data_IF_426280061343
#
_entry.id   IF_426280061343
#
_cell.length_a   1.000
_cell.length_b   1.000
_cell.length_c   1.000
_cell.angle_alpha   90.00
_cell.angle_beta   90.00
_cell.angle_gamma   90.00
#
_symmetry.space_group_name_H-M   'P 1'
#
loop_
_entity.id
_entity.type
_entity.pdbx_description
1 polymer ?
#
# COMPACT_ATOMS: atom_id res chain seq x y z
N UNK A 1 6.01 17.06 -13.90
CA UNK A 1 6.01 15.25 -13.59
C UNK A 1 5.23 14.78 -13.06
N UNK A 2 4.02 13.77 -13.78
CA UNK A 2 3.27 13.03 -13.55
C UNK A 2 3.26 12.02 -11.86
N UNK A 3 2.22 12.37 -11.14
CA UNK A 3 1.92 11.47 -9.94
C UNK A 3 2.18 9.92 -10.55
N UNK A 4 3.48 9.14 -9.94
CA UNK A 4 3.89 7.64 -10.35
C UNK A 4 2.67 7.20 -9.03
N UNK A 5 1.80 6.31 -9.92
CA UNK A 5 1.06 4.90 -9.23
C UNK A 5 1.88 4.21 -8.81
N UNK A 6 2.92 4.52 -7.56
CA UNK A 6 3.67 3.46 -7.03
C UNK A 6 3.46 2.03 -7.04
N UNK A 7 2.01 1.39 -5.99
CA UNK A 7 0.99 0.89 -6.45
C UNK A 7 1.47 -0.08 -7.94
N UNK A 8 0.84 0.34 -8.72
CA UNK A 8 1.25 0.03 -10.68
C UNK A 8 2.47 -0.01 -10.96
N UNK A 9 3.59 0.39 -10.38
CA UNK A 9 4.91 0.45 -10.81
C UNK A 9 5.47 -0.84 -9.97
N UNK A 10 5.23 -1.06 -8.82
CA UNK A 10 5.20 -2.44 -7.95
C UNK A 10 4.95 -3.66 -8.76
N UNK A 11 4.08 -3.85 -9.07
CA UNK A 11 2.89 -4.41 -9.94
C UNK A 11 3.78 -4.51 -11.11
N UNK A 12 3.91 -3.65 -12.12
CA UNK A 12 4.46 -3.81 -13.22
C UNK A 12 6.43 -4.35 -13.38
N UNK A 13 7.05 -3.91 -12.33
CA UNK A 13 8.21 -4.56 -11.94
C UNK A 13 8.04 -5.88 -11.24
N UNK A 14 7.35 -6.25 -10.85
CA UNK A 14 6.86 -7.84 -10.35
C UNK A 14 6.75 -8.68 -11.59
N UNK A 15 5.90 -8.17 -12.29
CA UNK A 15 5.98 -8.62 -14.01
C UNK A 15 6.93 -9.02 -14.39
N UNK A 16 7.63 -8.05 -14.65
CA UNK A 16 8.82 -7.62 -15.28
C UNK A 16 9.83 -8.65 -14.82
N UNK A 17 10.09 -8.72 -13.55
CA UNK A 17 11.13 -9.89 -13.23
C UNK A 17 10.78 -10.85 -13.21
N UNK A 18 9.11 -11.39 -13.40
CA UNK A 18 8.78 -12.78 -13.80
C UNK A 18 9.47 -13.15 -15.45
N UNK A 19 9.06 -12.21 -16.14
CA UNK A 19 9.01 -11.91 -17.11
C UNK A 19 11.01 -12.45 -17.67
N UNK A 20 11.19 -11.63 -16.88
CA UNK A 20 12.99 -11.90 -17.03
C UNK A 20 13.23 -13.37 -16.55
N UNK A 21 13.05 -13.65 -15.61
CA UNK A 21 13.14 -15.10 -15.18
C UNK A 21 12.40 -16.18 -16.44
N UNK A 22 11.36 -16.30 -16.51
CA UNK A 22 10.75 -16.88 -17.70
C UNK A 22 11.75 -17.11 -19.32
N UNK A 23 12.62 -15.90 -19.48
CA UNK A 23 13.40 -15.80 -20.32
C UNK A 23 14.65 -16.56 -20.15
N UNK A 24 15.01 -16.35 -19.03
CA UNK A 24 16.76 -16.75 -18.47
C UNK A 24 16.55 -18.61 -18.05
N UNK A 25 15.37 -18.66 -17.65
CA UNK A 25 14.78 -20.49 -17.22
C UNK A 25 14.23 -21.32 -18.45
N UNK A 26 14.21 -20.15 -19.32
CA UNK A 26 13.10 -21.10 -20.43
C UNK A 26 11.31 -21.59 -19.75
N UNK A 27 11.13 -20.83 -18.87
CA UNK A 27 9.67 -21.61 -18.08
C UNK A 27 8.80 -20.53 -17.51
N UNK A 28 8.06 -20.92 -17.89
CA UNK A 28 6.81 -19.51 -17.60
C UNK A 28 6.64 -19.73 -15.70
N UNK A 29 6.44 -18.59 -15.16
CA UNK A 29 6.29 -18.60 -14.40
C UNK A 29 4.88 -17.53 -13.73
N UNK A 30 3.88 -18.20 -13.44
CA UNK A 30 2.85 -17.95 -13.60
C UNK A 30 2.76 -16.28 -12.47
N UNK A 31 1.87 -15.36 -12.75
CA UNK A 31 1.46 -14.39 -11.70
C UNK A 31 0.25 -14.82 -11.14
N UNK A 32 0.79 -14.16 -9.20
CA UNK A 32 0.51 -14.25 -8.15
C UNK A 32 0.04 -13.49 -7.47
N UNK A 33 -0.48 -13.41 -6.80
CA UNK A 33 -1.24 -11.70 -6.18
C UNK A 33 -0.48 -11.09 -5.26
N UNK A 34 -0.65 -9.70 -5.63
CA UNK A 34 0.69 -8.62 -5.03
C UNK A 34 -0.78 -8.02 -4.19
N UNK A 35 -0.35 -7.86 -3.02
CA UNK A 35 -0.87 -7.50 -1.89
C UNK A 35 0.19 -5.90 -1.18
N UNK A 36 -0.99 -5.35 -0.25
CA UNK A 36 0.07 -4.12 -0.02
C UNK A 36 -0.52 -3.95 1.62
N UNK A 37 -1.25 -4.82 2.21
CA UNK A 37 -1.54 -4.71 3.39
C UNK A 37 -0.01 -4.55 4.83
N UNK A 38 0.94 -4.98 4.21
CA UNK A 38 2.04 -5.21 5.21
C UNK A 38 2.17 -4.08 6.11
N UNK A 39 2.53 -4.53 7.26
CA UNK A 39 2.52 -2.92 8.19
C UNK A 39 4.21 -3.22 9.14
N UNK A 40 4.50 -2.10 9.25
CA UNK A 40 6.17 -2.25 10.54
C UNK A 40 6.87 -1.83 9.47
N UNK A 41 8.18 -2.17 9.90
CA UNK A 41 9.38 -2.14 9.56
C UNK A 41 9.68 -3.40 7.73
N UNK A 42 9.28 -3.78 7.91
CA UNK A 42 9.41 -5.21 6.53
C UNK A 42 8.95 -4.75 5.48
N UNK A 43 10.10 -4.46 4.53
CA UNK A 43 9.35 -3.92 3.41
C UNK A 43 8.72 -4.98 2.21
N UNK A 44 9.44 -6.23 1.84
CA UNK A 44 8.21 -6.81 1.67
C UNK A 44 8.21 -8.67 2.23
N UNK A 45 7.34 -9.51 1.71
CA UNK A 45 8.14 -11.01 1.40
C UNK A 45 7.00 -11.70 0.71
N UNK A 46 7.84 -12.80 -0.04
CA UNK A 46 7.23 -13.83 -0.90
C UNK A 46 6.35 -14.76 0.14
N UNK A 47 4.94 -15.16 -0.10
CA UNK A 47 4.37 -16.46 0.78
C UNK A 47 4.30 -17.36 0.32
N UNK A 48 4.11 -18.67 0.82
CA UNK A 48 3.88 -20.01 0.40
C UNK A 48 2.99 -20.69 0.98
N UNK A 49 2.27 -21.23 0.65
CA UNK A 49 0.87 -21.82 1.70
C UNK A 49 0.79 -23.38 0.93
N UNK A 50 0.90 -24.11 1.41
CA UNK A 50 0.84 -25.62 0.83
C UNK A 50 -0.10 -27.00 2.11
N UNK A 51 -1.84 -26.78 1.28
CA UNK A 51 -2.89 -27.23 2.21
C UNK A 51 -2.06 -29.09 2.20
N UNK A 52 -1.78 -29.44 3.35
CA UNK A 52 -1.23 -30.66 3.46
C UNK A 52 -2.70 -31.70 3.37
N UNK A 53 -3.13 -31.27 3.07
CA UNK A 53 -4.79 -32.70 2.51
C UNK A 53 -4.40 -32.88 1.56
N UNK A 54 -4.27 -32.08 0.35
CA UNK A 54 -5.17 -31.87 -0.78
C UNK A 54 -3.20 -31.88 -1.59
N UNK A 55 -2.24 -31.44 -1.36
CA UNK A 55 -1.22 -30.37 -1.80
C UNK A 55 -1.33 -29.85 -2.76
N UNK A 56 -2.39 -29.13 -2.45
CA UNK A 56 -2.39 -27.62 -3.17
C UNK A 56 -1.53 -26.73 -2.64
N UNK A 57 -0.79 -25.95 -3.36
CA UNK A 57 -0.24 -24.82 -2.98
C UNK A 57 -0.24 -23.62 -3.42
N UNK A 58 -0.66 -22.66 -2.74
CA UNK A 58 -0.91 -20.94 -3.22
C UNK A 58 0.26 -19.96 -2.93
N UNK A 59 0.66 -19.27 -3.62
CA UNK A 59 1.39 -17.60 -3.45
C UNK A 59 1.03 -16.47 -3.20
N UNK A 60 1.55 -15.87 -2.64
CA UNK A 60 1.29 -14.16 -3.19
C UNK A 60 2.70 -14.05 -2.46
N UNK A 61 2.67 -12.77 -3.50
CA UNK A 61 4.05 -11.13 -2.70
C UNK A 61 3.23 -10.28 -1.76
N UNK A 62 3.96 -9.97 -0.54
CA UNK A 62 2.88 -8.92 -0.02
C UNK A 62 4.30 -7.28 0.42
N UNK A 63 3.64 -6.71 -0.12
CA UNK A 63 4.41 -5.61 0.33
C UNK A 63 3.75 -4.33 1.20
N UNK A 64 4.95 -3.47 1.43
CA UNK A 64 4.45 -2.26 2.59
C UNK A 64 4.46 -1.08 1.94
N UNK A 65 2.84 -1.01 2.08
CA UNK A 65 2.42 0.51 1.16
C UNK A 65 3.21 2.04 1.66
N UNK A 66 3.13 2.11 2.97
CA UNK A 66 3.87 2.61 3.17
C UNK A 66 5.12 2.95 2.86
N UNK A 67 5.82 1.48 3.05
CA UNK A 67 7.20 2.35 2.71
C UNK A 67 7.36 2.39 1.42
N UNK A 68 6.68 1.29 0.11
CA UNK A 68 6.30 1.72 -1.15
C UNK A 68 6.89 3.08 -1.68
N UNK A 69 5.57 3.81 -0.75
CA UNK A 69 5.84 5.92 -1.65
C UNK A 69 7.37 6.23 -1.05
N UNK A 70 7.85 5.71 0.33
CA UNK A 70 9.00 6.62 1.08
C UNK A 70 10.20 5.79 0.02
N UNK A 71 10.17 4.91 -0.40
CA UNK A 71 11.63 4.20 -0.93
C UNK A 71 11.32 3.94 -1.79
N UNK A 72 10.42 4.11 -3.06
CA UNK A 72 10.17 3.32 -4.71
C UNK A 72 11.44 3.13 -5.10
N UNK A 73 12.14 3.77 -5.20
CA UNK A 73 13.21 3.12 -5.68
C UNK A 73 14.03 1.92 -5.08
N UNK A 74 14.11 1.83 -4.10
CA UNK A 74 14.76 1.01 -3.47
C UNK A 74 13.75 -0.51 -3.47
N UNK A 75 12.46 -0.46 -4.13
CA UNK A 75 11.61 -1.22 -4.11
C UNK A 75 11.89 -1.69 -5.55
N UNK A 76 11.82 -1.17 -6.70
CA UNK A 76 12.07 -1.24 -7.63
C UNK A 76 13.11 -2.02 -8.07
N UNK A 77 13.98 -1.42 -7.63
CA UNK A 77 15.42 -2.48 -7.92
C UNK A 77 16.10 -3.25 -7.43
N UNK A 78 15.63 -3.11 -6.12
CA UNK A 78 15.99 -4.38 -4.84
C UNK A 78 14.81 -5.26 -4.44
N UNK A 79 13.88 -5.01 -3.84
CA UNK A 79 12.84 -5.40 -3.20
C UNK A 79 12.25 -6.39 -3.69
N UNK A 80 11.98 -6.02 -4.58
CA UNK A 80 10.76 -6.26 -5.93
C UNK A 80 10.95 -7.86 -6.80
N UNK A 81 12.49 -7.26 -7.14
CA UNK A 81 13.35 -8.71 -7.49
C UNK A 81 13.54 -9.74 -6.35
N UNK A 82 14.07 -8.82 -5.05
CA UNK A 82 14.07 -10.42 -4.25
C UNK A 82 13.28 -11.10 -3.93
N UNK A 83 11.91 -10.43 -3.66
CA UNK A 83 10.99 -11.01 -3.17
C UNK A 83 10.72 -12.42 -4.43
N UNK A 84 10.39 -11.88 -5.60
CA UNK A 84 10.78 -12.32 -7.06
C UNK A 84 10.98 -13.80 -7.41
N UNK A 85 12.73 -13.25 -6.57
CA UNK A 85 13.74 -14.00 -6.77
C UNK A 85 12.97 -15.47 -5.60
N UNK A 86 12.59 -15.80 -4.82
CA UNK A 86 12.22 -16.26 -3.25
C UNK A 86 10.99 -17.82 -4.39
N UNK A 87 10.04 -17.24 -4.84
CA UNK A 87 9.29 -17.29 -5.88
C UNK A 87 9.72 -18.34 -6.89
N UNK A 88 10.71 -17.74 -7.97
CA UNK A 88 11.45 -18.32 -8.71
C UNK A 88 12.23 -19.41 -8.12
N UNK A 89 12.69 -19.64 -7.57
CA UNK A 89 14.02 -20.45 -7.27
C UNK A 89 12.76 -21.80 -6.70
N UNK A 90 12.19 -21.67 -5.57
CA UNK A 90 10.81 -22.25 -4.92
C UNK A 90 10.33 -23.37 -6.66
N UNK A 91 9.79 -22.66 -7.53
CA UNK A 91 9.49 -23.29 -8.76
C UNK A 91 10.83 -23.77 -9.42
N UNK A 92 12.22 -23.92 -9.78
CA UNK A 92 12.46 -23.77 -9.81
C UNK A 92 13.58 -25.64 -9.49
N UNK A 93 13.52 -25.20 -7.85
CA UNK A 93 14.28 -25.96 -6.97
C UNK A 93 13.42 -26.80 -5.99
N UNK A 94 12.13 -26.58 -5.31
CA UNK A 94 11.66 -26.93 -4.69
C UNK A 94 11.54 -26.40 -3.33
N UNK A 95 10.94 -26.90 -2.48
CA UNK A 95 10.75 -26.02 -1.02
C UNK A 95 11.71 -26.13 -0.17
N UNK A 96 12.80 -26.98 -0.53
CA UNK A 96 14.37 -27.48 0.51
C UNK A 96 15.25 -26.61 0.54
N UNK A 97 15.01 -25.89 -0.51
CA UNK A 97 16.32 -24.53 -0.78
C UNK A 97 16.42 -24.30 0.24
N UNK A 98 17.51 -23.35 0.89
CA UNK A 98 17.59 -22.67 1.53
C UNK A 98 17.11 -21.08 0.86
N UNK A 99 16.57 -20.30 1.84
CA UNK A 99 16.12 -18.84 1.05
C UNK A 99 16.69 -17.95 0.48
N UNK A 100 18.03 -17.89 0.69
CA UNK A 100 19.35 -16.60 0.68
C UNK A 100 20.48 -17.86 -0.19
N UNK A 101 20.15 -19.40 -0.28
CA UNK A 101 21.04 -20.07 -1.08
C UNK A 101 21.75 -19.73 -2.36
N UNK A 102 22.43 -20.82 -2.85
CA UNK A 102 23.16 -20.76 -4.48
C UNK A 102 22.24 -20.64 -4.93
N UNK A 103 20.81 -21.04 -4.98
CA UNK A 103 19.36 -21.23 -6.18
C UNK A 103 18.89 -19.67 -6.68
N UNK A 104 19.01 -19.23 -4.92
CA UNK A 104 18.28 -17.69 -4.84
C UNK A 104 18.69 -16.54 -5.58
N UNK A 105 20.45 -16.89 -5.50
CA UNK A 105 21.73 -15.93 -5.89
C UNK A 105 21.72 -16.10 -7.69
N UNK A 106 21.45 -17.58 -8.08
CA UNK A 106 21.52 -16.97 -9.35
C UNK A 106 20.40 -16.60 -10.10
N UNK A 107 19.18 -16.66 -9.44
CA UNK A 107 18.65 -15.72 -9.75
C UNK A 107 18.58 -14.17 -9.98
N UNK A 108 18.92 -14.01 -8.86
CA UNK A 108 19.60 -12.24 -8.60
C UNK A 108 20.44 -12.15 -9.83
N UNK A 109 21.66 -13.13 -10.26
CA UNK A 109 22.63 -12.37 -10.07
C UNK A 109 22.33 -12.87 -11.91
N UNK A 110 22.19 -14.06 -12.77
CA UNK A 110 21.96 -14.34 -13.77
C UNK A 110 20.55 -13.78 -14.65
N UNK A 111 19.62 -13.73 -13.81
CA UNK A 111 18.66 -13.57 -14.61
C UNK A 111 17.76 -11.81 -14.35
N UNK A 112 18.21 -11.51 -12.94
CA UNK A 112 18.04 -9.75 -13.18
C UNK A 112 19.49 -9.14 -13.22
N UNK A 113 20.27 -9.72 -12.76
CA UNK A 113 21.80 -9.34 -12.89
C UNK A 113 21.94 -7.40 -11.80
N UNK A 114 21.16 -8.16 -10.86
CA UNK A 114 21.91 -7.95 -9.99
C UNK A 114 22.68 -8.23 -8.31
N UNK A 115 22.88 -7.79 -7.53
CA UNK A 115 23.39 -7.97 -6.24
C UNK A 115 22.81 -8.73 -5.62
N UNK A 116 22.82 -10.19 -4.97
CA UNK A 116 22.32 -10.80 -4.12
C UNK A 116 22.24 -10.25 -2.38
N UNK A 117 22.10 -9.38 -2.36
CA UNK A 117 21.69 -8.48 -1.22
C UNK A 117 20.94 -9.05 0.02
N UNK A 118 21.01 -9.37 0.95
CA UNK A 118 19.93 -9.90 1.98
C UNK A 118 19.52 -9.25 2.75
N UNK A 119 20.19 -7.72 3.14
CA UNK A 119 19.70 -6.47 4.02
C UNK A 119 19.91 -5.58 3.12
N UNK A 120 18.61 -4.59 2.85
CA UNK A 120 18.09 -3.44 2.25
C UNK A 120 18.29 -2.58 3.36
N UNK A 121 18.81 -1.38 2.66
CA UNK A 121 18.70 -0.59 3.51
C UNK A 121 17.66 0.49 2.99
N UNK A 122 16.09 0.54 3.76
CA UNK A 122 14.93 1.49 3.90
C UNK A 122 15.41 2.08 4.94
N UNK A 123 14.86 3.46 4.66
CA UNK A 123 14.41 4.11 5.41
C UNK A 123 13.09 3.91 5.84
N UNK A 124 13.02 3.63 7.65
CA UNK A 124 12.14 3.10 7.78
C UNK A 124 11.62 4.00 9.08
N UNK A 125 12.60 5.08 9.10
CA UNK A 125 11.79 6.11 10.40
C UNK A 125 10.59 5.90 10.46
N UNK A 126 9.77 6.40 9.07
CA UNK A 126 8.24 6.74 9.21
C UNK A 126 7.14 5.49 9.31
N UNK A 127 8.07 4.47 8.64
CA UNK A 127 7.10 2.98 9.25
C UNK A 127 7.51 2.50 10.41
N UNK A 128 8.68 2.67 11.16
CA UNK A 128 9.00 2.27 12.76
C UNK A 128 7.84 2.15 13.37
N UNK A 129 7.01 1.14 13.63
CA UNK A 129 5.66 1.05 14.60
C UNK A 129 6.24 1.81 16.21
N UNK A 130 5.50 2.65 16.41
CA UNK A 130 5.05 2.72 18.28
C UNK A 130 6.58 2.11 18.60
N UNK A 131 7.06 2.95 18.73
CA UNK A 131 8.63 2.69 20.17
C UNK A 131 8.08 3.17 21.54
N UNK A 132 8.65 1.93 22.06
CA UNK A 132 8.73 2.03 23.48
C UNK A 132 9.77 2.37 24.06
N UNK A 133 9.64 3.68 24.27
CA UNK A 133 11.06 4.24 24.88
C UNK A 133 11.06 3.93 26.29
N UNK A 134 12.50 3.11 26.55
CA UNK A 134 12.90 2.71 28.05
C UNK A 134 13.99 3.57 28.12
N UNK A 135 14.43 3.64 29.68
CA UNK A 135 15.74 4.71 29.73
C UNK A 135 16.38 4.07 30.85
N UNK A 136 17.65 4.15 30.87
CA UNK A 136 18.93 3.80 31.80
C UNK A 136 19.40 5.29 32.82
N UNK A 137 18.47 6.27 32.40
CA UNK A 137 19.05 7.20 33.07
C UNK A 137 20.53 8.19 32.22
N UNK A 138 20.89 7.19 31.45
CA UNK A 138 22.49 7.23 30.45
C UNK A 138 22.10 7.92 29.32
N UNK A 139 20.67 7.21 28.73
CA UNK A 139 19.95 7.75 27.48
C UNK A 139 18.79 7.03 27.56
N UNK A 140 18.28 7.45 26.18
CA UNK A 140 16.64 6.69 25.83
C UNK A 140 17.36 5.92 25.07
N UNK A 141 16.43 4.38 24.98
CA UNK A 141 16.60 3.74 24.58
C UNK A 141 14.80 3.26 23.85
N UNK A 142 14.92 3.18 22.18
CA UNK A 142 13.84 2.33 21.58
C UNK A 142 13.80 1.03 21.83
N UNK A 143 12.46 0.21 22.21
CA UNK A 143 12.16 -0.79 22.16
C UNK A 143 11.13 -1.30 21.47
N UNK A 144 11.47 -2.14 20.48
CA UNK A 144 9.87 -2.90 19.68
C UNK A 144 8.51 -3.64 20.75
N UNK A 145 7.52 -3.50 20.16
CA UNK A 145 6.47 -4.38 20.48
C UNK A 145 6.82 -5.28 20.94
N UNK A 146 7.76 -6.35 20.73
CA UNK A 146 7.80 -7.51 21.31
C UNK A 146 8.72 -7.33 22.06
N UNK A 147 10.18 -6.45 21.63
CA UNK A 147 11.17 -6.43 23.15
C UNK A 147 10.23 -5.85 24.46
N UNK A 148 9.44 -4.96 24.06
CA UNK A 148 8.10 -4.66 25.48
C UNK A 148 7.70 -5.56 25.93
N UNK A 149 6.94 -6.39 24.96
CA UNK A 149 6.66 -7.74 25.50
C UNK A 149 6.67 -8.52 26.56
N UNK A 150 8.28 -8.78 26.08
CA UNK A 150 9.30 -9.43 26.91
C UNK A 150 9.06 -9.25 28.03
N UNK A 151 9.53 -7.78 28.40
CA UNK A 151 10.02 -6.69 30.12
C UNK A 151 8.46 -7.00 31.13
N UNK A 152 7.24 -6.83 30.01
CA UNK A 152 5.99 -7.37 30.27
C UNK A 152 5.57 -8.62 30.95
N UNK A 153 6.52 -9.64 30.45
CA UNK A 153 6.53 -11.14 30.60
C UNK A 153 7.67 -11.22 31.93
N UNK A 154 8.53 -10.70 32.43
CA UNK A 154 9.49 -10.19 33.74
C UNK A 154 11.09 -10.51 33.22
N UNK A 155 11.16 -10.39 31.62
CA UNK A 155 12.41 -10.32 31.32
C UNK A 155 13.05 -8.95 31.46
N UNK A 156 14.20 -8.80 31.97
CA UNK A 156 15.38 -7.71 32.29
C UNK A 156 15.90 -7.30 31.02
N UNK A 157 16.11 -5.97 31.04
CA UNK A 157 17.33 -5.98 30.03
C UNK A 157 18.57 -4.74 30.53
N UNK A 158 19.89 -4.69 30.19
CA UNK A 158 20.43 -3.70 30.69
C UNK A 158 21.51 -2.89 29.87
N UNK A 159 21.69 -1.23 29.68
CA UNK A 159 21.83 -0.95 29.19
C UNK A 159 23.45 -1.43 28.60
N UNK A 160 23.88 -1.20 27.62
CA UNK A 160 25.35 -1.81 27.31
C UNK A 160 26.75 -1.00 27.35
N UNK A 161 26.32 0.83 27.50
CA UNK A 161 26.85 1.63 28.00
C UNK A 161 27.03 1.75 29.72
N UNK A 162 26.09 2.10 30.44
CA UNK A 162 26.14 2.09 32.01
C UNK A 162 26.01 0.85 32.95
N UNK A 163 25.67 -0.60 32.05
CA UNK A 163 25.21 -1.35 32.70
C UNK A 163 23.68 -1.64 33.80
N UNK A 164 23.03 -0.07 34.27
CA UNK A 164 22.38 0.28 34.71
C UNK A 164 20.89 -0.58 33.80
N UNK A 165 19.72 -1.08 35.04
CA UNK A 165 18.47 -1.57 34.65
C UNK A 165 17.99 -0.11 33.36
N UNK A 166 17.09 -1.09 32.07
CA UNK A 166 16.40 -0.22 31.26
C UNK A 166 14.65 -0.42 31.79
N UNK A 167 14.56 0.94 32.57
CA UNK A 167 12.65 1.03 32.23
C UNK A 167 12.21 1.85 31.69
N UNK A 168 11.20 1.30 31.90
CA UNK A 168 10.07 1.87 30.43
C UNK A 168 9.66 3.06 31.38
N UNK A 169 9.87 4.28 29.91
CA UNK A 169 9.74 5.41 30.02
C UNK A 169 8.31 6.10 29.57
N UNK A 170 7.89 6.00 28.37
CA UNK A 170 6.79 6.29 27.87
C UNK A 170 6.56 5.36 26.02
N UNK A 171 5.76 5.18 25.85
CA UNK A 171 5.06 4.68 24.05
C UNK A 171 5.52 6.32 23.67
N UNK A 172 6.50 6.15 23.00
CA UNK A 172 6.02 6.84 21.18
C UNK A 172 5.05 5.99 20.48
N UNK A 173 4.13 7.12 20.77
CA UNK A 173 2.60 7.10 19.43
C UNK A 173 3.51 7.59 18.04
N UNK A 174 3.31 6.56 16.92
CA UNK A 174 4.19 7.69 15.87
C UNK A 174 3.24 8.75 15.95
N UNK A 175 3.92 9.72 15.36
CA UNK A 175 3.26 10.69 14.47
C UNK A 175 2.44 10.04 13.16
N UNK A 176 1.08 10.49 13.21
CA UNK A 176 -0.17 9.97 12.31
C UNK A 176 0.87 9.62 11.10
N UNK A 177 0.76 8.75 10.32
CA UNK A 177 1.23 8.32 8.94
C UNK A 177 0.69 9.84 8.36
N UNK A 178 1.82 10.09 7.55
CA UNK A 178 1.67 11.26 6.90
C UNK A 178 0.79 10.78 6.10
N UNK A 179 -0.46 11.02 5.67
CA UNK A 179 -1.66 10.50 5.23
C UNK A 179 -1.69 12.11 3.87
N UNK A 180 -1.16 11.23 2.75
CA UNK A 180 -1.45 12.42 1.89
C UNK A 180 -2.67 12.81 1.79
N UNK A 181 -2.87 14.25 2.25
CA UNK A 181 -3.68 14.99 2.52
C UNK A 181 -4.27 15.32 1.05
N UNK A 182 -5.74 14.99 0.68
CA UNK A 182 -6.84 15.21 -0.35
C UNK A 182 -7.78 16.38 -0.13
N UNK A 183 -7.24 17.75 -0.04
CA UNK A 183 -8.23 19.01 0.30
C UNK A 183 -9.26 19.26 -0.28
N UNK A 184 -9.60 18.46 -1.53
CA UNK A 184 -11.00 18.51 -1.66
C UNK A 184 -11.25 17.34 -2.72
N UNK A 185 -12.14 16.07 -2.56
CA UNK A 185 -12.34 14.96 -3.20
C UNK A 185 -13.67 15.29 -4.06
N UNK A 186 -13.72 15.09 -5.50
CA UNK A 186 -14.91 15.03 -5.98
C UNK A 186 -15.31 13.38 -6.68
N UNK A 187 -17.12 12.85 -6.49
CA UNK A 187 -17.13 11.91 -6.18
C UNK A 187 -18.60 11.71 -7.46
N UNK A 188 -18.08 11.13 -8.26
CA UNK A 188 -19.39 11.11 -9.61
C UNK A 188 -19.45 10.17 -9.50
N UNK A 189 -20.79 9.23 -9.73
CA UNK A 189 -21.86 8.40 -10.35
C UNK A 189 -22.86 8.67 -11.25
N UNK A 190 -22.35 9.69 -11.46
CA UNK A 190 -24.03 10.33 -12.31
C UNK A 190 -25.32 10.48 -11.71
N UNK A 191 -26.06 9.36 -12.82
CA UNK A 191 -27.47 9.38 -12.17
C UNK A 191 -27.41 8.08 -11.67
N UNK A 192 -26.51 6.86 -11.26
CA UNK A 192 -26.62 5.41 -10.45
C UNK A 192 -26.78 5.79 -9.36
N UNK A 193 -27.25 5.33 -8.15
CA UNK A 193 -27.75 4.98 -7.13
C UNK A 193 -26.01 4.82 -6.69
N UNK A 194 -25.51 5.29 -5.61
CA UNK A 194 -24.58 5.52 -4.87
C UNK A 194 -24.37 4.12 -4.19
N UNK A 195 -24.09 2.88 -4.36
CA UNK A 195 -24.27 1.26 -3.87
C UNK A 195 -22.83 1.27 -2.77
N UNK A 196 -23.09 0.49 -1.83
CA UNK A 196 -22.07 -0.19 -0.35
C UNK A 196 -20.85 -0.09 -1.35
N UNK A 197 -20.90 -1.27 -2.83
CA UNK A 197 -19.89 -1.29 -3.05
C UNK A 197 -19.02 -0.52 -3.74
N UNK A 198 -19.73 0.72 -4.26
CA UNK A 198 -19.20 1.86 -4.73
C UNK A 198 -18.33 2.66 -3.57
N UNK A 199 -18.83 2.75 -2.30
CA UNK A 199 -18.36 3.22 -0.92
C UNK A 199 -16.91 2.44 -0.68
N UNK A 200 -16.77 0.91 -0.53
CA UNK A 200 -15.89 0.33 -0.66
C UNK A 200 -14.50 0.83 -1.34
N UNK A 201 -15.32 0.59 -2.05
CA UNK A 201 -14.13 0.78 -3.64
C UNK A 201 -13.35 2.21 -4.02
N UNK A 202 -14.37 3.44 -3.40
CA UNK A 202 -13.64 4.61 -3.43
C UNK A 202 -12.79 4.35 -1.75
N UNK A 203 -13.46 3.74 -0.60
CA UNK A 203 -12.32 3.74 0.67
C UNK A 203 -10.94 3.16 0.30
N UNK A 204 -10.80 2.02 -0.51
CA UNK A 204 -10.25 1.17 -1.30
C UNK A 204 -8.95 1.77 -1.90
N UNK A 205 -9.32 2.76 -2.91
CA UNK A 205 -8.60 3.30 -4.13
C UNK A 205 -7.85 4.62 -3.00
N UNK A 206 -8.27 5.02 -2.34
CA UNK A 206 -7.29 6.38 -1.08
C UNK A 206 -7.49 5.84 -0.03
N UNK A 207 -7.20 4.74 0.71
CA UNK A 207 -7.31 4.37 1.74
C UNK A 207 -6.12 4.80 2.58
N UNK A 208 -5.18 5.17 2.32
CA UNK A 208 -4.15 6.13 2.99
C UNK A 208 -4.07 7.83 2.49
N UNK A 209 -5.29 8.10 2.17
CA UNK A 209 -5.18 9.82 2.06
C UNK A 209 -6.39 10.42 3.26
N UNK A 210 -6.01 11.49 3.60
CA UNK A 210 -7.00 12.04 4.45
C UNK A 210 -7.72 12.79 3.89
N UNK A 211 -8.74 12.61 3.13
CA UNK A 211 -9.77 13.28 2.95
C UNK A 211 -10.18 15.25 4.06
N UNK A 212 -10.07 15.78 3.23
CA UNK A 212 -10.61 17.31 4.08
C UNK A 212 -11.93 17.60 3.67
N UNK A 213 -12.28 17.70 2.57
CA UNK A 213 -13.60 17.85 1.86
C UNK A 213 -14.27 16.95 0.96
N UNK A 214 -15.54 16.13 0.75
CA UNK A 214 -15.70 15.35 0.17
C UNK A 214 -17.28 16.58 -0.99
N UNK A 215 -16.93 16.36 -2.23
CA UNK A 215 -18.10 17.13 -3.16
C UNK A 215 -18.67 16.18 -3.93
N UNK A 216 -19.79 15.63 -3.97
CA UNK A 216 -20.54 14.75 -5.10
C UNK A 216 -20.81 15.80 -5.75
N UNK A 217 -21.16 14.64 -7.07
CA UNK A 217 -21.99 15.59 -8.59
C UNK A 217 -23.28 15.61 -8.22
N UNK A 218 -23.85 16.93 -8.72
CA UNK A 218 -25.42 17.35 -8.70
C UNK A 218 -26.27 16.08 -9.12
N UNK A 219 -25.54 15.08 -9.82
CA UNK A 219 -26.80 14.46 -10.09
C UNK A 219 -27.18 13.34 -9.23
N UNK A 220 -26.08 13.57 -8.56
CA UNK A 220 -26.30 12.05 -7.53
C UNK A 220 -27.61 12.42 -6.41
N UNK A 221 -28.74 11.35 -6.44
CA UNK A 221 -29.55 11.21 -5.63
C UNK A 221 -29.92 11.13 -4.23
N UNK A 222 -28.91 10.49 -3.50
CA UNK A 222 -28.76 10.10 -2.08
C UNK A 222 -27.83 10.41 -1.16
N UNK A 223 -28.59 11.37 -0.58
CA UNK A 223 -27.57 12.39 0.80
C UNK A 223 -27.73 11.30 1.67
N UNK A 224 -28.35 10.35 2.26
CA UNK A 224 -27.61 9.48 2.90
C UNK A 224 -26.36 8.84 2.84
N UNK A 225 -26.21 8.16 2.03
CA UNK A 225 -25.27 7.46 1.03
C UNK A 225 -24.09 8.39 0.78
N UNK A 226 -24.63 9.53 0.62
CA UNK A 226 -23.24 10.43 0.66
C UNK A 226 -22.34 11.03 2.13
N UNK A 227 -23.64 11.12 3.14
CA UNK A 227 -22.71 11.43 4.15
C UNK A 227 -22.74 10.03 4.44
N UNK A 228 -22.62 8.26 4.77
CA UNK A 228 -22.28 7.46 4.65
C UNK A 228 -20.63 7.30 3.98
N UNK A 229 -20.79 7.76 2.82
CA UNK A 229 -19.04 7.79 2.28
C UNK A 229 -18.65 8.71 3.44
N UNK A 230 -18.91 9.90 3.35
CA UNK A 230 -17.88 11.23 4.46
C UNK A 230 -17.64 10.06 5.42
N UNK A 231 -18.26 9.72 6.38
CA UNK A 231 -18.43 8.95 7.37
C UNK A 231 -17.44 8.06 6.77
N UNK A 232 -17.12 7.03 5.99
CA UNK A 232 -16.21 5.95 5.46
C UNK A 232 -14.93 6.66 5.17
N UNK A 233 -14.66 7.91 4.55
CA UNK A 233 -13.73 8.81 4.31
C UNK A 233 -12.96 9.48 5.79
N UNK A 234 -13.72 9.27 6.88
CA UNK A 234 -13.47 10.17 8.23
C UNK A 234 -13.28 11.71 8.01
N UNK A 235 -14.73 11.85 6.63
CA UNK A 235 -15.02 13.71 6.32
C UNK A 235 -15.50 14.20 7.71
N UNK A 236 -15.86 15.37 7.86
CA UNK A 236 -17.18 16.00 8.44
C UNK A 236 -17.80 16.25 8.31
N UNK A 237 -19.09 15.75 8.45
CA UNK A 237 -20.36 16.32 7.87
C UNK A 237 -20.76 17.62 7.12
N UNK A 238 -19.94 18.30 7.88
CA UNK A 238 -19.68 19.75 7.50
C UNK A 238 -19.23 20.24 6.10
N UNK A 239 -17.97 19.50 6.31
CA UNK A 239 -17.45 19.50 4.41
C UNK A 239 -17.48 18.06 3.46
N UNK A 240 -19.04 17.69 3.76
CA UNK A 240 -19.49 16.91 3.12
C UNK A 240 -20.47 17.45 2.40
N UNK A 241 -20.66 17.86 0.76
CA UNK A 241 -21.55 18.56 0.01
C UNK A 241 -21.85 18.08 -1.36
N UNK A 242 -23.22 18.47 -1.75
CA UNK A 242 -23.21 18.00 -3.66
C UNK A 242 -22.94 19.78 -4.22
N UNK A 243 -22.08 19.49 -4.97
CA UNK A 243 -22.60 20.24 -5.74
C UNK A 243 -23.87 21.12 -6.33
N UNK A 244 -24.25 22.41 -6.31
CA UNK A 244 -25.29 22.79 -6.65
C UNK A 244 -25.84 22.72 -8.17
N UNK A 245 -24.92 22.55 -9.09
CA UNK A 245 -24.72 23.12 -10.38
C UNK A 245 -24.53 22.34 -11.66
N UNK A 246 -25.26 21.52 -11.90
CA UNK A 246 -25.55 20.54 -13.21
C UNK A 246 -24.32 20.98 -14.22
N UNK A 247 -24.07 22.39 -14.32
CA UNK A 247 -23.38 22.64 -15.64
C UNK A 247 -22.17 23.00 -15.54
N UNK A 248 -21.77 23.03 -14.19
CA UNK A 248 -20.66 23.68 -13.62
C UNK A 248 -19.60 22.46 -13.12
N UNK A 249 -18.45 22.54 -13.01
CA UNK A 249 -17.57 21.58 -12.20
C UNK A 249 -16.73 22.54 -10.49
N UNK A 250 -17.11 22.06 -9.36
CA UNK A 250 -16.61 22.74 -8.33
C UNK A 250 -15.06 22.93 -8.43
N UNK A 251 -15.27 24.31 -7.61
CA UNK A 251 -13.44 24.80 -7.82
C UNK A 251 -12.68 24.11 -6.68
N UNK A 252 -11.50 24.03 -6.78
CA UNK A 252 -10.59 23.90 -5.46
C UNK A 252 -10.36 22.32 -5.66
N UNK A 253 -10.94 21.48 -6.31
CA UNK A 253 -10.94 20.14 -6.33
C UNK A 253 -9.28 19.67 -6.63
N UNK A 254 -8.80 18.51 -6.12
CA UNK A 254 -7.50 18.05 -6.36
C UNK A 254 -7.78 16.95 -6.86
N UNK A 255 -8.73 16.32 -5.96
CA UNK A 255 -8.53 14.55 -6.66
C UNK A 255 -10.47 14.44 -7.38
N UNK A 256 -10.33 13.44 -8.36
CA UNK A 256 -11.67 13.08 -8.74
C UNK A 256 -11.91 11.91 -8.67
N UNK A 257 -12.76 11.08 -8.25
CA UNK A 257 -13.28 9.71 -8.86
C UNK A 257 -14.42 9.30 -9.41
N UNK A 258 -14.47 9.06 -10.63
CA UNK A 258 -15.55 9.18 -12.12
C UNK A 258 -16.01 7.68 -12.25
N UNK A 259 -17.38 7.09 -11.53
CA UNK A 259 -17.66 5.95 -12.40
C UNK A 259 -18.35 6.12 -13.87
N UNK A 260 -18.25 5.30 -14.10
CA UNK A 260 -18.82 5.05 -16.12
C UNK A 260 -20.05 4.29 -15.57
N UNK A 261 -20.98 3.86 -14.68
CA UNK A 261 -22.00 3.55 -14.45
C UNK A 261 -22.96 3.49 -15.38
N UNK A 262 -23.03 5.16 -15.31
CA UNK A 262 -24.24 5.67 -16.13
C UNK A 262 -24.05 7.18 -17.07
N UNK A 263 -24.20 7.32 -17.79
CA UNK A 263 -24.38 8.74 -18.65
C UNK A 263 -22.41 8.96 -19.10
N UNK A 264 -22.35 7.94 -20.09
CA UNK A 264 -20.97 7.51 -20.03
C UNK A 264 -20.10 8.39 -20.93
N UNK A 265 -20.80 9.29 -21.69
CA UNK A 265 -20.46 10.71 -22.49
C UNK A 265 -20.30 11.94 -21.44
N UNK A 266 -21.01 12.03 -20.61
CA UNK A 266 -21.12 12.82 -19.52
C UNK A 266 -20.02 12.85 -18.75
N UNK A 267 -19.47 11.65 -18.59
CA UNK A 267 -18.51 11.41 -17.38
C UNK A 267 -17.35 11.45 -18.06
N UNK A 268 -17.27 11.31 -19.34
CA UNK A 268 -15.71 11.97 -20.07
C UNK A 268 -15.67 12.99 -20.16
N UNK A 269 -16.41 13.60 -20.40
CA UNK A 269 -16.64 15.25 -20.23
C UNK A 269 -16.16 15.88 -19.19
N UNK A 270 -16.77 15.13 -17.65
CA UNK A 270 -16.92 15.67 -16.57
C UNK A 270 -15.00 15.53 -16.29
N UNK A 271 -14.75 14.18 -16.39
CA UNK A 271 -13.54 13.35 -16.67
C UNK A 271 -12.00 14.17 -17.06
N UNK A 272 -12.32 14.87 -18.32
CA UNK A 272 -11.78 15.48 -19.32
C UNK A 272 -11.48 16.97 -18.65
N UNK A 273 -12.53 17.71 -17.98
CA UNK A 273 -12.77 19.26 -17.71
C UNK A 273 -11.82 19.22 -16.79
N UNK A 274 -11.56 18.05 -15.35
CA UNK A 274 -11.04 17.93 -14.56
C UNK A 274 -9.28 17.43 -14.89
N UNK A 275 -9.39 16.84 -15.66
CA UNK A 275 -7.55 16.31 -16.27
C UNK A 275 -7.11 18.17 -16.75
N UNK A 276 -7.78 18.92 -17.35
CA UNK A 276 -7.58 19.85 -17.82
C UNK A 276 -7.03 21.00 -16.83
N UNK A 277 -7.98 20.98 -15.68
CA UNK A 277 -7.53 21.90 -14.47
C UNK A 277 -6.18 21.05 -13.53
N UNK A 278 -5.35 19.83 -14.15
CA UNK A 278 -4.48 19.53 -12.92
C UNK A 278 -5.02 18.63 -12.44
N UNK A 279 -6.63 18.19 -12.24
CA UNK A 279 -7.18 17.49 -11.09
C UNK A 279 -6.52 15.74 -11.40
N UNK A 280 -6.03 15.50 -10.23
CA UNK A 280 -6.04 13.89 -10.33
C UNK A 280 -7.05 12.85 -10.25
N UNK A 281 -7.73 12.20 -11.62
CA UNK A 281 -8.38 11.44 -12.03
C UNK A 281 -8.15 10.07 -11.88
N UNK A 282 -9.45 9.74 -11.54
CA UNK A 282 -9.51 8.18 -11.46
C UNK A 282 -10.97 7.36 -12.22
N UNK A 283 -10.81 7.27 -13.50
CA UNK A 283 -12.07 6.71 -14.03
C UNK A 283 -12.08 5.16 -13.83
N UNK A 284 -13.53 5.17 -13.13
CA UNK A 284 -13.70 3.78 -12.75
C UNK A 284 -14.87 2.68 -14.11
N UNK A 285 -14.75 2.01 -14.49
CA UNK A 285 -15.57 1.59 -15.36
C UNK A 285 -16.67 0.45 -14.41
N UNK A 286 -17.17 0.43 -14.89
CA UNK A 286 -18.63 -0.52 -14.45
C UNK A 286 -18.08 -1.83 -14.21
N UNK A 287 -18.67 -2.19 -12.91
CA UNK A 287 -18.34 -3.75 -12.97
C UNK A 287 -19.32 -4.50 -14.05
N UNK A 288 -18.35 -5.08 -14.86
CA UNK A 288 -19.82 -5.81 -15.32
C UNK A 288 -19.97 -6.65 -14.62
N UNK A 289 -21.29 -7.05 -14.17
CA UNK A 289 -22.25 -7.56 -13.94
C UNK A 289 -22.15 -9.60 -14.25
#
# INVERSE_FOLDING_TARGET
MLPVDEIKAIKERVTECLHLASAHFGKIFPEIPVRFDLTGTRGGYYCFDECPKTGRHTGYFQFNRALVRENLTEYLVQICPHEVAHYVSMNMWGKRIKPHGPEWKSVMIEAYNLEPARCHQMDTSKAAKRSFIYTCGCRDHAFTKTKHNKVLRGYGYKCRACSNPLVFKREEKPTEPNLSVIPKLFVSTADAPLSEAHIHQIATMIIDHQVLALVADPLMTSDAKLQKLGLTLKVSAAAVARHPNPSTLPGGVTHAIIFGDSQLERQQRVAKAFEQRGVIVRKVRAAKG
#
